data_IF_959908905181
#
_entry.id   IF_959908905181
#
_cell.length_a   1.000
_cell.length_b   1.000
_cell.length_c   1.000
_cell.angle_alpha   90.00
_cell.angle_beta   90.00
_cell.angle_gamma   90.00
#
_symmetry.space_group_name_H-M   'P 1'
#
loop_
_entity.id
_entity.type
_entity.pdbx_description
1 polymer ?
#
# COMPACT_ATOMS: atom_id res chain seq x y z
N UNK A 1 -6.08 5.66 -5.23
CA UNK A 1 -7.34 6.01 -4.59
C UNK A 1 -6.83 6.40 -2.78
N UNK A 2 -6.94 5.27 -2.41
CA UNK A 2 -6.39 5.44 -0.91
C UNK A 2 -4.81 6.13 -0.77
N UNK A 3 -3.95 6.15 -1.36
CA UNK A 3 -2.83 7.27 -1.24
C UNK A 3 -2.99 8.66 -1.29
N UNK A 4 -4.23 9.01 -1.60
CA UNK A 4 -4.33 10.58 -1.65
C UNK A 4 -5.48 10.72 -0.39
N UNK A 5 -5.95 9.50 0.29
CA UNK A 5 -6.63 9.74 1.47
C UNK A 5 -5.70 9.60 2.87
N UNK A 6 -4.32 9.42 2.50
CA UNK A 6 -3.26 9.22 3.96
C UNK A 6 -3.77 10.10 4.88
N UNK A 7 -3.86 11.60 5.07
CA UNK A 7 -4.39 12.43 5.57
C UNK A 7 -5.68 12.85 6.02
N UNK A 8 -6.48 12.26 5.53
CA UNK A 8 -7.87 11.52 5.99
C UNK A 8 -8.31 10.41 6.86
N UNK A 9 -7.00 9.30 6.74
CA UNK A 9 -6.93 7.95 7.29
C UNK A 9 -6.26 8.20 8.37
N UNK A 10 -4.91 9.06 8.38
CA UNK A 10 -4.36 8.87 9.69
C UNK A 10 -3.75 10.29 10.48
N UNK A 11 -4.22 10.65 11.66
CA UNK A 11 -4.98 11.33 12.25
C UNK A 11 -3.58 12.70 11.97
N UNK A 12 -2.19 12.32 11.69
CA UNK A 12 -0.82 13.17 11.56
C UNK A 12 -0.15 13.39 10.67
N UNK A 13 -0.64 12.68 9.52
CA UNK A 13 -0.22 12.89 8.22
C UNK A 13 -0.69 14.42 7.94
N UNK A 14 0.42 14.84 7.25
CA UNK A 14 -0.16 15.89 6.69
C UNK A 14 -1.09 15.81 5.12
N UNK A 15 -1.59 16.78 4.58
CA UNK A 15 -1.72 17.06 3.39
C UNK A 15 -0.52 17.30 2.04
N UNK A 16 -0.19 15.99 1.27
CA UNK A 16 0.72 16.59 0.51
C UNK A 16 0.39 16.32 -0.74
N UNK A 17 1.18 16.76 -1.58
CA UNK A 17 0.55 16.95 -3.16
C UNK A 17 1.36 15.76 -3.69
N UNK A 18 0.97 14.93 -3.69
CA UNK A 18 1.03 13.88 -4.83
C UNK A 18 0.97 13.72 -6.51
N UNK A 19 1.97 13.43 -6.80
CA UNK A 19 2.46 13.55 -7.87
C UNK A 19 2.80 12.53 -8.93
N UNK A 20 2.80 11.53 -8.31
CA UNK A 20 3.07 9.82 -9.02
C UNK A 20 2.68 8.89 -8.15
N UNK A 21 1.52 8.09 -8.23
CA UNK A 21 1.80 6.98 -7.67
C UNK A 21 1.30 5.93 -8.54
N UNK A 22 2.51 4.68 -8.26
CA UNK A 22 2.28 3.71 -9.14
C UNK A 22 1.67 2.20 -8.01
N UNK A 23 1.00 0.95 -8.60
CA UNK A 23 0.63 0.19 -8.32
C UNK A 23 1.27 -1.25 -8.82
N UNK A 24 2.66 -2.20 -8.74
CA UNK A 24 2.48 -3.46 -9.20
C UNK A 24 2.33 -4.56 -8.14
N UNK A 25 1.98 -5.30 -8.90
CA UNK A 25 1.25 -6.93 -8.71
C UNK A 25 2.11 -7.89 -9.31
N UNK A 26 2.44 -8.98 -8.71
CA UNK A 26 3.01 -9.96 -9.05
C UNK A 26 2.57 -11.50 -8.12
N UNK A 27 2.15 -12.36 -9.34
CA UNK A 27 2.01 -13.46 -8.59
C UNK A 27 3.54 -14.78 -8.12
N UNK A 28 3.28 -14.43 -7.08
CA UNK A 28 4.22 -15.75 -6.64
C UNK A 28 4.01 -17.11 -6.01
N UNK A 29 4.94 -18.03 -6.11
CA UNK A 29 4.34 -19.67 -5.88
C UNK A 29 2.71 -19.22 -4.60
N UNK A 30 3.32 -18.79 -3.36
CA UNK A 30 2.34 -19.22 -2.07
C UNK A 30 1.29 -17.49 -1.81
N UNK A 31 1.16 -16.79 -2.79
CA UNK A 31 0.04 -15.36 -2.73
C UNK A 31 0.72 -14.51 -3.70
N UNK A 32 0.24 -13.28 -3.37
CA UNK A 32 0.56 -11.78 -4.17
C UNK A 32 1.46 -10.78 -3.96
N UNK A 33 1.96 -10.68 -4.21
CA UNK A 33 3.16 -9.42 -3.75
C UNK A 33 2.64 -8.32 -4.48
N UNK A 34 2.09 -7.45 -3.48
CA UNK A 34 1.45 -5.75 -3.80
C UNK A 34 3.13 -4.70 -3.59
N UNK A 35 3.31 -4.27 -4.89
CA UNK A 35 4.29 -2.80 -4.59
C UNK A 35 3.78 -1.71 -4.87
N UNK A 36 4.15 -0.72 -3.66
CA UNK A 36 3.46 0.75 -4.51
C UNK A 36 4.55 1.61 -3.79
N UNK A 37 4.54 2.28 -5.11
CA UNK A 37 5.46 3.25 -5.06
C UNK A 37 5.15 4.65 -5.45
N UNK A 38 5.05 5.98 -4.16
CA UNK A 38 4.90 7.23 -4.39
C UNK A 38 6.06 8.32 -4.55
N UNK A 39 5.70 9.39 -5.49
CA UNK A 39 7.20 10.54 -5.49
C UNK A 39 5.68 11.75 -5.14
N UNK A 40 6.29 13.19 -4.78
CA UNK A 40 6.36 14.09 -4.44
C UNK A 40 7.48 14.95 -4.64
N UNK A 41 7.43 16.12 -4.53
CA UNK A 41 8.35 17.30 -4.13
C UNK A 41 7.86 18.08 -2.95
N UNK A 42 8.17 18.41 -1.69
CA UNK A 42 7.60 18.23 -0.61
C UNK A 42 8.67 18.57 -0.26
N UNK A 43 7.71 18.96 1.28
CA UNK A 43 8.92 19.11 2.78
C UNK A 43 9.37 17.99 3.62
N UNK A 44 8.12 17.53 3.64
CA UNK A 44 7.67 15.72 4.20
C UNK A 44 8.23 15.00 3.08
N UNK A 45 7.71 13.73 3.64
CA UNK A 45 8.38 12.19 2.87
C UNK A 45 6.23 11.58 2.63
N UNK A 46 6.83 10.77 1.65
CA UNK A 46 5.60 10.05 1.61
C UNK A 46 5.37 8.56 1.66
N UNK A 47 6.41 8.03 2.72
CA UNK A 47 6.26 6.35 3.22
C UNK A 47 5.34 6.23 3.66
N UNK A 48 3.83 7.04 4.08
CA UNK A 48 2.98 6.59 4.69
C UNK A 48 1.80 7.07 3.77
N UNK A 49 2.02 7.40 2.57
CA UNK A 49 1.27 6.95 1.70
C UNK A 49 1.42 6.12 0.94
N UNK A 50 2.52 5.79 0.60
CA UNK A 50 2.95 4.05 0.09
C UNK A 50 2.17 3.02 0.90
N UNK A 51 2.83 3.35 2.67
CA UNK A 51 1.80 2.13 3.38
C UNK A 51 0.63 2.16 3.02
N UNK A 52 -0.60 3.31 3.41
CA UNK A 52 -1.45 3.40 2.98
C UNK A 52 -2.03 2.81 1.78
N UNK A 53 -1.58 2.77 0.89
CA UNK A 53 -1.27 2.41 -0.87
C UNK A 53 -1.18 0.86 -0.65
N UNK A 54 -0.63 0.34 -0.19
CA UNK A 54 0.12 -0.54 -0.12
C UNK A 54 -1.15 -1.63 0.46
N UNK A 55 -1.43 -1.27 1.97
CA UNK A 55 -2.65 -1.82 2.69
C UNK A 55 -3.86 -1.87 1.73
N UNK A 56 -4.59 -1.30 1.16
CA UNK A 56 -5.21 -0.53 0.44
C UNK A 56 -5.32 -1.47 -0.37
N UNK A 57 -4.36 -2.11 -1.23
CA UNK A 57 -4.64 -2.62 -2.71
C UNK A 57 -4.53 -3.72 -2.04
N UNK A 58 -3.75 -4.76 -0.94
CA UNK A 58 -3.78 -5.87 0.04
C UNK A 58 -5.35 -6.58 0.43
N UNK A 59 -6.02 -5.12 1.04
CA UNK A 59 -7.29 -5.62 1.52
C UNK A 59 -8.53 -5.60 -0.34
N UNK A 60 -7.69 -5.08 -1.06
CA UNK A 60 -8.71 -4.96 -2.37
C UNK A 60 -8.55 -6.50 -2.94
N UNK A 61 -7.65 -7.04 -2.96
CA UNK A 61 -7.21 -8.31 -3.54
C UNK A 61 -8.34 -9.14 -2.87
N UNK A 62 -7.67 -8.97 -1.31
CA UNK A 62 -9.09 -10.09 0.01
C UNK A 62 -9.77 -10.14 -0.57
N UNK A 63 -10.60 -8.97 -0.69
CA UNK A 63 -11.89 -8.61 -0.70
C UNK A 63 -12.30 -9.19 -2.45
N UNK A 64 -11.89 -9.22 -3.15
CA UNK A 64 -11.93 -10.14 -4.43
C UNK A 64 -11.53 -11.45 -4.49
N UNK A 65 -10.96 -12.20 -3.83
CA UNK A 65 -10.44 -13.65 -3.50
C UNK A 65 -11.26 -14.32 -2.56
N UNK A 66 -12.14 -13.31 -1.07
CA UNK A 66 -12.73 -14.27 0.13
C UNK A 66 -13.44 -15.18 0.03
N UNK A 67 -13.60 -15.24 -1.37
CA UNK A 67 -14.79 -16.52 -1.78
C UNK A 67 -14.42 -17.54 -2.28
N UNK A 68 -13.16 -17.60 -2.83
CA UNK A 68 -12.24 -18.55 -3.03
C UNK A 68 -11.34 -19.04 -1.80
N UNK A 69 -10.65 -18.12 -0.98
CA UNK A 69 -9.93 -18.47 0.07
C UNK A 69 -10.86 -18.74 1.16
N UNK A 70 -12.13 -18.64 1.66
CA UNK A 70 -13.10 -19.49 2.44
C UNK A 70 -13.04 -21.26 2.15
N UNK A 71 -13.27 -21.25 4.05
CA UNK A 71 -13.59 -22.63 4.48
C UNK A 71 -14.54 -22.95 4.15
N UNK A 72 -15.26 -24.43 4.57
CA UNK A 72 -16.59 -24.89 4.17
C UNK A 72 -17.36 -24.18 5.67
N UNK A 73 -16.74 -23.64 6.44
CA UNK A 73 -16.80 -22.60 7.69
C UNK A 73 -17.20 -21.26 7.76
N UNK A 74 -16.74 -20.96 6.69
CA UNK A 74 -16.59 -19.39 6.21
C UNK A 74 -15.15 -19.00 6.87
N UNK A 75 -14.32 -19.62 7.14
CA UNK A 75 -13.14 -18.87 7.41
C UNK A 75 -12.10 -18.77 6.81
N UNK A 76 -11.34 -18.02 7.45
CA UNK A 76 -9.44 -17.94 5.73
C UNK A 76 -8.77 -18.47 7.16
N UNK A 77 -8.29 -19.86 7.22
CA UNK A 77 -7.40 -20.78 7.98
C UNK A 77 -5.92 -20.46 7.11
N UNK A 78 -5.64 -20.06 6.26
CA UNK A 78 -4.55 -20.15 5.31
C UNK A 78 -3.80 -18.45 5.44
N UNK A 79 -4.74 -17.34 4.58
CA UNK A 79 -4.69 -16.31 4.38
C UNK A 79 -4.84 -14.99 5.24
N UNK A 80 -3.58 -14.57 4.80
CA UNK A 80 -2.73 -13.48 5.76
C UNK A 80 -2.57 -12.10 4.77
N UNK A 81 -2.10 -11.08 5.27
CA UNK A 81 -1.47 -10.00 4.70
C UNK A 81 -0.13 -10.09 5.62
N UNK A 82 1.06 -9.97 5.27
CA UNK A 82 2.28 -9.76 5.88
C UNK A 82 3.92 -9.04 4.89
N UNK A 83 4.30 -9.45 5.68
CA UNK A 83 5.71 -8.39 5.73
C UNK A 83 5.53 -7.00 4.66
N UNK A 84 4.46 -6.48 5.45
CA UNK A 84 4.40 -4.71 4.63
C UNK A 84 5.21 -3.88 5.28
N UNK A 85 6.10 -3.70 4.28
CA UNK A 85 7.33 -2.72 4.88
C UNK A 85 7.88 -1.78 3.92
N UNK A 86 8.36 -0.45 4.24
CA UNK A 86 8.67 0.57 3.46
C UNK A 86 10.06 -0.48 2.26
N UNK A 87 10.54 -0.61 1.20
CA UNK A 87 11.75 -1.15 0.71
C UNK A 87 12.88 -0.04 0.17
N UNK A 88 12.20 0.73 0.06
CA UNK A 88 13.13 2.13 -0.11
C UNK A 88 12.49 3.20 -0.10
N UNK A 89 13.05 4.84 0.65
CA UNK A 89 12.52 6.04 0.46
C UNK A 89 13.99 6.58 -0.19
N UNK A 90 14.09 7.64 -0.65
CA UNK A 90 15.04 7.83 -1.44
C UNK A 90 14.72 10.11 -0.97
N UNK A 91 14.90 10.80 -0.99
CA UNK A 91 14.95 12.17 -0.77
C UNK A 91 15.68 12.95 -1.49
N UNK A 92 15.35 13.69 -2.48
CA UNK A 92 16.41 14.81 -3.06
C UNK A 92 16.71 15.76 -2.82
N UNK A 93 18.20 16.29 -2.92
CA UNK A 93 18.35 17.30 -1.91
C UNK A 93 17.91 18.90 -2.63
N UNK A 94 16.84 19.16 -1.93
CA UNK A 94 16.41 20.73 -2.11
C UNK A 94 16.66 21.70 -3.20
N UNK A 95 18.04 21.51 -2.95
CA UNK A 95 18.91 22.30 -3.99
C UNK A 95 19.17 21.98 -5.34
N UNK A 96 18.89 20.41 -5.70
CA UNK A 96 19.05 20.22 -6.99
C UNK A 96 17.41 20.35 -7.83
#
# INVERSE_FOLDING_TARGET
QAVKETPRTLPHCHPIPIEGCTVDWRVEENGLRCTVSVRTHWTTGVEMEALCGVNAGLLCAWDMLKSIEKDSEGQYPTSRIEGVRVLRKSKGDPHD
#
